data_IF_224362038662
#
_entry.id   IF_224362038662
#
_cell.length_a   1.000
_cell.length_b   1.000
_cell.length_c   1.000
_cell.angle_alpha   90.00
_cell.angle_beta   90.00
_cell.angle_gamma   90.00
#
_symmetry.space_group_name_H-M   'P 1'
#
loop_
_entity.id
_entity.type
_entity.pdbx_description
1 polymer ?
#
# COMPACT_ATOMS: atom_id res chain seq x y z
N UNK A 1 -6.13 3.08 -11.90
CA UNK A 1 -7.20 3.48 -13.06
C UNK A 1 -7.05 4.48 -13.25
N UNK A 2 -7.97 5.59 -13.85
CA UNK A 2 -7.94 6.95 -13.81
C UNK A 2 -9.05 7.40 -12.72
N UNK A 3 -8.33 8.23 -11.96
CA UNK A 3 -9.63 9.18 -10.93
C UNK A 3 -10.65 9.38 -11.44
N UNK A 4 -11.73 9.14 -10.92
CA UNK A 4 -13.33 9.41 -11.02
C UNK A 4 -13.54 8.41 -11.89
N UNK A 5 -13.30 7.32 -12.06
CA UNK A 5 -13.99 5.94 -12.86
C UNK A 5 -14.82 5.48 -11.70
N UNK A 6 -16.13 5.23 -11.88
CA UNK A 6 -17.36 4.71 -10.95
C UNK A 6 -17.67 3.38 -11.73
N UNK A 7 -17.66 3.03 -12.96
CA UNK A 7 -17.99 1.80 -12.97
C UNK A 7 -17.35 0.56 -12.52
N UNK A 8 -18.26 -0.39 -12.13
CA UNK A 8 -17.91 -1.46 -11.81
C UNK A 8 -17.13 -2.52 -12.89
N UNK A 9 -15.80 -2.66 -11.91
CA UNK A 9 -14.72 -3.78 -12.35
C UNK A 9 -14.24 -4.74 -11.53
N UNK A 10 -14.58 -6.01 -12.45
CA UNK A 10 -14.22 -7.41 -11.89
C UNK A 10 -12.99 -7.65 -12.14
N UNK A 11 -12.24 -8.25 -11.47
CA UNK A 11 -11.04 -9.16 -12.17
C UNK A 11 -11.35 -11.04 -11.47
N UNK A 12 -11.51 -11.68 -12.28
CA UNK A 12 -11.24 -12.77 -11.68
C UNK A 12 -10.27 -13.63 -12.34
N UNK A 13 -9.12 -13.99 -11.21
CA UNK A 13 -8.51 -15.25 -11.74
C UNK A 13 -8.82 -16.68 -10.63
N UNK A 14 -8.58 -17.13 -11.76
CA UNK A 14 -8.58 -19.38 -11.80
C UNK A 14 -7.63 -19.90 -12.02
N UNK A 15 -6.85 -20.35 -10.60
CA UNK A 15 -5.84 -21.44 -10.63
C UNK A 15 -6.40 -22.60 -11.29
N UNK A 16 -6.16 -22.93 -12.80
CA UNK A 16 -6.49 -24.30 -13.62
C UNK A 16 -5.80 -25.39 -13.50
N UNK A 17 -4.29 -24.63 -12.99
CA UNK A 17 -3.37 -25.75 -13.29
C UNK A 17 -2.08 -25.28 -11.85
N UNK A 18 -1.63 -26.59 -11.15
CA UNK A 18 -0.69 -25.31 -10.42
C UNK A 18 0.54 -26.79 -10.16
N UNK A 19 1.50 -26.89 -10.48
CA UNK A 19 2.99 -27.37 -10.28
C UNK A 19 3.06 -27.10 -8.65
N UNK A 20 2.93 -28.44 -7.99
CA UNK A 20 3.01 -28.16 -6.60
C UNK A 20 4.03 -27.31 -6.22
N UNK A 21 5.53 -27.74 -6.59
CA UNK A 21 6.54 -26.73 -6.33
C UNK A 21 6.68 -25.14 -6.61
N UNK A 22 5.43 -24.29 -7.07
CA UNK A 22 5.28 -23.33 -7.91
C UNK A 22 4.46 -22.15 -6.79
N UNK A 23 4.90 -21.38 -6.78
CA UNK A 23 3.73 -20.21 -5.86
C UNK A 23 2.92 -19.51 -6.73
N UNK A 24 1.37 -19.38 -6.83
CA UNK A 24 0.95 -19.10 -8.25
C UNK A 24 0.27 -17.84 -7.48
N UNK A 25 0.36 -16.83 -6.44
CA UNK A 25 0.01 -15.76 -6.39
C UNK A 25 1.02 -14.68 -7.21
N UNK A 26 1.78 -14.55 -7.12
CA UNK A 26 2.95 -13.52 -8.38
C UNK A 26 2.56 -13.62 -9.77
N UNK A 27 1.98 -15.03 -10.02
CA UNK A 27 1.70 -15.22 -11.41
C UNK A 27 0.18 -14.75 -11.45
N UNK A 28 -0.52 -14.68 -10.66
CA UNK A 28 -2.21 -14.46 -10.52
C UNK A 28 -1.80 -12.69 -10.74
N UNK A 29 -1.25 -12.28 -9.81
CA UNK A 29 -1.19 -10.89 -10.09
C UNK A 29 -0.82 -10.29 -11.66
N UNK A 30 0.12 -11.07 -12.41
CA UNK A 30 0.82 -10.85 -13.64
C UNK A 30 -1.06 -10.77 -14.76
N UNK A 31 -1.53 -11.98 -14.54
CA UNK A 31 -2.68 -12.20 -15.00
C UNK A 31 -3.93 -11.57 -14.76
N UNK A 32 -4.21 -10.81 -13.69
CA UNK A 32 -4.94 -9.79 -13.45
C UNK A 32 -4.94 -8.67 -13.77
N UNK A 33 -3.02 -8.02 -13.62
CA UNK A 33 -2.85 -7.20 -15.10
C UNK A 33 -2.84 -7.38 -16.34
N UNK A 34 -2.51 -8.09 -17.01
CA UNK A 34 -2.45 -8.02 -18.65
C UNK A 34 -3.97 -7.92 -18.68
N UNK A 35 -4.84 -8.90 -17.80
CA UNK A 35 -6.43 -9.03 -18.84
C UNK A 35 -7.08 -7.61 -18.53
N UNK A 36 -6.74 -6.72 -17.76
CA UNK A 36 -6.98 -5.53 -17.17
C UNK A 36 -6.62 -4.75 -18.78
N UNK A 37 -5.30 -5.10 -18.75
CA UNK A 37 -4.31 -4.31 -19.79
C UNK A 37 -5.47 -4.27 -21.09
N UNK A 38 -5.13 -5.36 -21.67
CA UNK A 38 -6.47 -5.63 -22.82
C UNK A 38 -7.64 -5.21 -22.94
N UNK A 39 -8.42 -5.00 -21.50
CA UNK A 39 -10.12 -4.72 -21.66
C UNK A 39 -10.11 -3.26 -21.87
N UNK A 40 -9.48 -2.68 -22.49
CA UNK A 40 -9.93 -1.26 -23.28
C UNK A 40 -10.21 -0.29 -22.37
N UNK A 41 -9.92 -0.67 -20.97
CA UNK A 41 -10.32 0.10 -19.46
C UNK A 41 -9.28 1.39 -19.62
N UNK A 42 -9.42 2.95 -18.93
CA UNK A 42 -8.91 3.62 -18.67
C UNK A 42 -7.73 3.27 -17.43
N UNK A 43 -6.99 2.22 -17.71
CA UNK A 43 -5.65 1.89 -16.36
C UNK A 43 -4.67 2.12 -17.10
N UNK A 44 -3.08 2.51 -16.27
CA UNK A 44 -2.24 3.05 -16.21
C UNK A 44 -1.06 2.12 -15.96
N UNK A 45 -1.43 0.91 -16.74
CA UNK A 45 -1.10 -0.27 -16.70
C UNK A 45 0.55 -0.32 -17.87
N UNK A 46 1.47 -2.04 -17.92
CA UNK A 46 0.82 -2.77 -17.15
C UNK A 46 1.48 -2.84 -16.11
N UNK A 47 1.18 -3.53 -15.01
CA UNK A 47 1.72 -3.65 -13.79
C UNK A 47 2.37 -5.11 -13.58
N UNK A 48 3.91 -4.99 -13.24
CA UNK A 48 4.69 -6.66 -12.84
C UNK A 48 4.72 -6.93 -11.32
N UNK A 49 3.96 -8.21 -11.37
CA UNK A 49 4.51 -8.49 -10.08
C UNK A 49 5.65 -9.75 -9.37
N UNK A 50 6.36 -9.59 -9.01
CA UNK A 50 7.69 -10.44 -8.73
C UNK A 50 7.57 -10.92 -7.30
N UNK A 51 7.72 -12.41 -7.14
CA UNK A 51 8.43 -12.94 -5.98
C UNK A 51 10.15 -12.93 -6.02
N UNK A 52 10.68 -12.07 -4.96
CA UNK A 52 12.15 -12.49 -4.68
C UNK A 52 12.47 -12.80 -3.37
N UNK A 53 13.36 -13.96 -3.33
CA UNK A 53 13.87 -14.46 -2.05
C UNK A 53 15.24 -14.31 -1.89
N UNK A 54 16.06 -14.12 -0.93
CA UNK A 54 17.44 -14.11 -0.13
C UNK A 54 17.56 -15.29 -0.12
N UNK A 55 18.50 -15.96 -1.09
CA UNK A 55 18.66 -17.25 -0.68
C UNK A 55 19.97 -17.64 -0.46
N UNK A 56 20.71 -17.99 0.74
CA UNK A 56 22.29 -18.05 0.77
C UNK A 56 22.81 -19.31 0.11
N UNK A 57 23.79 -20.01 -0.16
CA UNK A 57 24.88 -21.09 -0.16
C UNK A 57 25.54 -21.29 0.54
N UNK A 58 26.31 -22.46 0.94
CA UNK A 58 27.54 -22.63 1.47
C UNK A 58 28.64 -22.04 0.85
N UNK A 59 28.38 -21.55 -0.64
CA UNK A 59 29.75 -20.87 -1.25
C UNK A 59 29.29 -19.52 -1.46
N UNK A 60 27.96 -18.96 -1.46
CA UNK A 60 27.40 -17.80 -0.91
C UNK A 60 26.94 -17.64 0.42
N UNK A 61 27.32 -16.84 1.52
CA UNK A 61 26.64 -17.13 2.38
C UNK A 61 25.66 -15.61 2.38
N UNK A 62 26.75 -14.53 1.35
CA UNK A 62 25.58 -13.48 1.45
C UNK A 62 24.04 -13.47 0.72
N UNK A 63 24.08 -14.92 -0.19
CA UNK A 63 22.81 -15.04 -0.59
C UNK A 63 22.39 -13.96 -1.99
N UNK A 64 21.77 -15.09 -2.89
CA UNK A 64 20.98 -14.04 -4.29
C UNK A 64 19.70 -13.88 -3.97
N UNK A 65 19.48 -12.73 -4.61
CA UNK A 65 18.11 -12.56 -5.41
C UNK A 65 17.44 -13.37 -6.21
N UNK A 66 16.80 -14.49 -5.76
CA UNK A 66 15.97 -15.33 -6.78
C UNK A 66 14.62 -14.87 -6.92
N UNK A 67 14.70 -15.14 -8.49
CA UNK A 67 12.85 -14.08 -9.11
C UNK A 67 12.01 -15.96 -8.61
N UNK A 68 10.72 -15.90 -8.47
CA UNK A 68 9.90 -16.51 -8.53
C UNK A 68 10.66 -18.34 -8.57
N UNK A 69 11.06 -18.00 -6.97
CA UNK A 69 11.47 -19.03 -6.08
C UNK A 69 10.17 -20.18 -6.12
N UNK A 70 10.64 -21.46 -5.85
CA UNK A 70 10.29 -22.75 -6.01
C UNK A 70 10.10 -22.57 -4.32
N UNK A 71 8.77 -23.90 -3.58
CA UNK A 71 8.53 -24.05 -2.40
C UNK A 71 10.01 -24.26 -1.81
N UNK A 72 10.40 -25.52 -2.50
CA UNK A 72 11.69 -25.95 -2.06
C UNK A 72 12.73 -25.07 -2.00
N UNK A 73 12.56 -23.83 -2.91
CA UNK A 73 13.62 -22.70 -2.73
C UNK A 73 14.28 -21.58 -1.43
N UNK A 74 12.54 -21.77 -1.42
CA UNK A 74 12.17 -21.04 0.24
C UNK A 74 12.44 -21.43 1.09
N UNK A 75 12.37 -23.07 1.14
CA UNK A 75 13.40 -23.40 2.58
C UNK A 75 14.55 -22.87 2.91
N UNK A 76 15.48 -23.14 2.04
CA UNK A 76 16.58 -22.29 2.46
C UNK A 76 16.92 -20.78 2.20
N UNK A 77 15.86 -19.89 2.06
CA UNK A 77 15.85 -18.33 1.75
C UNK A 77 15.87 -18.00 3.22
N UNK A 78 16.11 -16.52 3.12
CA UNK A 78 15.93 -16.11 5.13
C UNK A 78 15.11 -14.90 4.93
N UNK A 79 14.80 -14.77 3.79
CA UNK A 79 13.82 -13.87 3.11
C UNK A 79 12.69 -14.06 2.22
N UNK A 80 11.59 -13.53 2.11
CA UNK A 80 10.48 -13.63 0.94
C UNK A 80 10.01 -12.41 1.08
N UNK A 81 10.08 -11.66 -0.29
CA UNK A 81 9.25 -10.51 -1.14
C UNK A 81 8.99 -10.18 -2.15
N UNK A 82 7.42 -10.24 -1.89
CA UNK A 82 6.97 -10.08 -3.16
C UNK A 82 6.61 -8.51 -3.21
N UNK A 83 7.22 -8.09 -4.87
CA UNK A 83 7.11 -6.53 -5.50
C UNK A 83 6.05 -6.64 -6.27
N UNK A 84 5.16 -5.34 -6.55
CA UNK A 84 4.72 -5.44 -7.82
C UNK A 84 5.17 -3.59 -7.56
N UNK A 85 4.89 -3.15 -9.18
CA UNK A 85 5.62 -2.28 -9.76
C UNK A 85 5.28 -2.07 -11.55
N UNK A 86 5.20 -0.29 -11.69
CA UNK A 86 5.23 -0.70 -13.46
C UNK A 86 6.61 0.30 -13.93
N UNK A 87 6.68 0.43 -14.76
CA UNK A 87 7.86 1.05 -15.99
C UNK A 87 7.36 2.95 -16.13
N UNK A 88 8.22 3.62 -15.74
CA UNK A 88 7.73 5.01 -15.73
C UNK A 88 8.19 5.57 -17.25
N UNK A 89 9.55 5.42 -17.29
CA UNK A 89 10.69 5.66 -18.27
C UNK A 89 11.41 4.10 -18.81
N UNK A 90 11.84 4.67 -19.96
CA UNK A 90 12.96 3.74 -20.58
C UNK A 90 12.33 2.53 -20.95
N UNK A 91 13.50 1.86 -20.97
CA UNK A 91 13.16 -0.05 -21.39
C UNK A 91 13.90 -1.11 -21.52
N UNK A 92 14.10 -2.20 -21.23
CA UNK A 92 14.91 -2.47 -21.10
C UNK A 92 15.72 -3.11 -19.66
N UNK A 93 17.09 -2.97 -19.91
CA UNK A 93 17.97 -3.07 -18.77
C UNK A 93 18.05 -1.28 -18.00
N UNK A 94 17.47 -0.99 -19.06
CA UNK A 94 17.76 0.86 -18.83
C UNK A 94 16.22 1.23 -17.75
N UNK A 95 15.48 0.34 -17.89
CA UNK A 95 14.04 0.88 -17.61
C UNK A 95 13.47 1.39 -16.21
N UNK A 96 13.07 2.40 -15.62
CA UNK A 96 12.74 2.88 -14.38
C UNK A 96 11.61 2.41 -14.10
N UNK A 97 11.62 1.60 -12.93
CA UNK A 97 10.34 0.81 -12.37
C UNK A 97 9.85 1.57 -10.99
N UNK A 98 9.25 1.90 -11.11
CA UNK A 98 8.32 2.54 -10.24
C UNK A 98 7.83 1.55 -9.13
N UNK A 99 8.01 1.37 -8.06
CA UNK A 99 7.46 0.16 -6.80
C UNK A 99 5.79 0.85 -6.74
N UNK A 100 5.26 0.10 -6.05
CA UNK A 100 3.89 0.97 -5.94
C UNK A 100 3.39 -0.43 -4.74
N UNK A 101 3.96 -1.61 -4.71
CA UNK A 101 3.25 -2.18 -3.46
C UNK A 101 4.55 -3.27 -3.08
N UNK A 102 4.55 -3.81 -1.86
CA UNK A 102 5.62 -4.69 -1.06
C UNK A 102 5.06 -5.24 -0.01
N UNK A 103 5.28 -6.32 -0.02
CA UNK A 103 4.29 -7.37 0.94
C UNK A 103 5.73 -8.18 1.36
N UNK A 104 6.56 -8.59 2.07
CA UNK A 104 7.74 -9.20 2.76
C UNK A 104 7.69 -9.24 4.04
N UNK A 105 8.82 -10.43 4.46
CA UNK A 105 8.80 -11.52 5.53
C UNK A 105 9.83 -12.13 5.87
N UNK A 106 10.77 -12.14 6.62
CA UNK A 106 11.57 -12.88 6.95
C UNK A 106 11.16 -14.78 6.79
N UNK A 107 12.17 -15.93 6.61
CA UNK A 107 11.32 -17.41 7.22
C UNK A 107 11.33 -17.75 8.34
N UNK A 108 10.92 -18.99 8.54
CA UNK A 108 10.60 -19.72 9.41
C UNK A 108 11.71 -20.50 9.95
N UNK A 109 13.12 -20.60 8.88
CA UNK A 109 14.27 -20.75 9.76
C UNK A 109 15.02 -20.36 9.05
N UNK A 110 14.70 -18.80 9.49
CA UNK A 110 15.94 -17.55 9.14
C UNK A 110 16.85 -17.56 10.20
N UNK A 111 16.58 -17.78 11.50
CA UNK A 111 17.62 -17.67 12.51
C UNK A 111 18.83 -18.87 12.65
N UNK A 112 18.14 -19.86 12.34
CA UNK A 112 19.35 -21.03 11.85
C UNK A 112 20.29 -21.01 10.59
N UNK A 113 19.56 -20.32 9.53
CA UNK A 113 20.19 -19.96 8.74
C UNK A 113 21.39 -18.95 8.55
N UNK A 114 21.10 -18.03 9.43
CA UNK A 114 21.74 -17.10 9.90
C UNK A 114 22.74 -17.51 10.89
N UNK A 115 22.60 -17.95 11.59
CA UNK A 115 23.27 -18.53 13.12
C UNK A 115 24.69 -19.87 11.89
N UNK A 116 24.12 -20.13 11.28
CA UNK A 116 24.92 -20.94 9.97
C UNK A 116 25.96 -19.72 8.94
N UNK A 117 25.76 -18.50 9.33
CA UNK A 117 27.03 -18.05 8.69
C UNK A 117 26.11 -17.05 7.67
N UNK A 118 24.61 -16.99 7.01
CA UNK A 118 23.92 -16.41 6.61
C UNK A 118 23.93 -14.95 6.85
N UNK A 119 23.70 -14.41 5.67
CA UNK A 119 23.61 -12.16 5.88
C UNK A 119 21.73 -12.73 6.09
N UNK A 120 21.99 -11.64 7.50
CA UNK A 120 20.74 -11.25 8.22
C UNK A 120 19.81 -10.23 7.09
N UNK A 121 18.72 -10.19 7.35
CA UNK A 121 17.48 -9.39 5.88
C UNK A 121 18.07 -7.89 6.81
N UNK A 122 18.70 -7.24 7.07
CA UNK A 122 18.47 -5.94 7.68
C UNK A 122 18.07 -4.85 6.33
N UNK A 123 18.06 -3.26 6.79
CA UNK A 123 17.31 -2.66 6.05
C UNK A 123 17.95 -2.39 4.77
N UNK A 124 19.07 -2.09 4.56
CA UNK A 124 20.21 -2.08 3.34
C UNK A 124 20.10 -3.73 2.67
N UNK A 125 19.74 -4.97 2.97
CA UNK A 125 19.70 -5.72 2.36
C UNK A 125 18.06 -6.27 1.73
N UNK A 126 17.24 -5.55 2.39
CA UNK A 126 15.82 -5.24 1.80
C UNK A 126 15.51 -4.37 0.54
N UNK A 127 16.07 -3.05 0.93
CA UNK A 127 16.50 -2.04 0.11
C UNK A 127 17.48 -2.63 -1.30
N UNK A 128 18.30 -3.47 -1.04
CA UNK A 128 18.65 -4.24 -2.30
C UNK A 128 18.36 -5.20 -2.80
N UNK A 129 17.41 -5.99 -2.42
CA UNK A 129 15.96 -6.76 -3.05
C UNK A 129 14.85 -6.28 -3.46
N UNK A 130 14.47 -4.80 -3.07
CA UNK A 130 13.74 -4.00 -3.80
C UNK A 130 14.45 -3.85 -5.45
N UNK A 131 16.04 -2.82 -5.07
CA UNK A 131 16.58 -3.08 -6.33
C UNK A 131 16.36 -4.18 -7.25
N UNK A 132 16.87 -5.48 -6.75
CA UNK A 132 17.18 -6.31 -7.50
C UNK A 132 15.37 -7.05 -8.04
N UNK A 133 14.15 -6.84 -7.97
CA UNK A 133 12.71 -6.94 -8.09
C UNK A 133 13.18 -6.34 -9.54
N UNK A 134 13.27 -5.43 -9.54
CA UNK A 134 13.12 -4.04 -11.14
C UNK A 134 13.32 -4.50 -12.11
N UNK A 135 14.20 -5.40 -13.06
CA UNK A 135 14.65 -6.03 -13.83
C UNK A 135 13.46 -7.01 -14.49
N UNK A 136 13.49 -7.80 -12.89
CA UNK A 136 12.12 -8.52 -13.37
C UNK A 136 10.56 -7.88 -13.77
N UNK A 137 10.70 -7.34 -12.86
CA UNK A 137 9.18 -6.20 -13.11
C UNK A 137 9.62 -5.57 -14.56
N UNK A 138 10.10 -5.24 -14.98
CA UNK A 138 10.08 -4.25 -16.55
C UNK A 138 10.35 -5.53 -17.91
N UNK A 139 10.63 -6.58 -17.33
CA UNK A 139 10.33 -7.87 -18.31
C UNK A 139 9.38 -7.94 -17.80
N UNK A 140 8.36 -8.57 -17.08
CA UNK A 140 7.08 -8.72 -16.94
C UNK A 140 6.24 -8.00 -17.80
N UNK A 141 6.25 -6.69 -17.31
CA UNK A 141 5.69 -5.09 -18.01
C UNK A 141 5.43 -5.30 -19.39
N UNK A 142 6.72 -5.43 -20.04
CA UNK A 142 7.22 -5.79 -21.12
C UNK A 142 6.37 -6.87 -22.12
N UNK A 143 6.65 -8.43 -21.67
CA UNK A 143 5.98 -8.82 -21.68
C UNK A 143 4.36 -9.19 -22.06
N UNK A 144 3.51 -8.15 -21.27
CA UNK A 144 2.25 -7.65 -21.50
C UNK A 144 2.00 -6.18 -22.07
N UNK A 145 3.12 -5.50 -22.55
CA UNK A 145 3.01 -4.94 -23.24
C UNK A 145 3.04 -5.39 -24.56
N UNK A 146 3.82 -6.59 -25.12
CA UNK A 146 3.69 -6.87 -26.04
C UNK A 146 2.53 -7.85 -26.54
N UNK A 147 2.03 -8.49 -25.56
CA UNK A 147 0.66 -8.88 -25.80
C UNK A 147 -0.87 -7.78 -25.72
N UNK A 148 -0.44 -6.69 -25.20
CA UNK A 148 -1.48 -5.73 -25.81
C UNK A 148 -1.38 -5.04 -27.04
N UNK A 149 0.10 -4.73 -27.54
CA UNK A 149 0.26 -4.65 -28.96
C UNK A 149 -0.70 -5.42 -29.77
N UNK A 150 -0.88 -7.16 -29.32
CA UNK A 150 -1.04 -7.83 -30.08
C UNK A 150 -2.96 -7.85 -29.88
N UNK A 151 -3.56 -7.56 -28.82
CA UNK A 151 -4.87 -8.11 -28.34
C UNK A 151 -5.65 -7.36 -27.70
N UNK A 152 -4.43 -5.95 -27.51
CA UNK A 152 -5.64 -5.22 -26.69
C UNK A 152 -6.85 -4.56 -27.41
N UNK A 153 -7.75 -4.50 -26.56
CA UNK A 153 -9.62 -3.40 -27.23
C UNK A 153 -8.82 -2.26 -27.38
N UNK A 154 -9.75 -1.80 -27.89
CA UNK A 154 -9.52 0.45 -28.30
C UNK A 154 -10.25 0.46 -26.71
N UNK A 155 -9.82 1.18 -26.52
CA UNK A 155 -9.89 2.29 -25.06
C UNK A 155 -11.10 2.52 -25.39
N UNK A 156 -12.61 1.69 -24.54
CA UNK A 156 -13.31 2.63 -24.08
C UNK A 156 -13.75 4.03 -23.84
N UNK A 157 -14.57 5.02 -24.44
CA UNK A 157 -15.38 6.04 -23.81
C UNK A 157 -15.56 5.47 -22.19
N UNK A 158 -15.00 6.03 -21.07
CA UNK A 158 -15.40 5.74 -19.45
C UNK A 158 -16.02 7.26 -19.35
N UNK A 159 -17.05 7.27 -18.32
CA UNK A 159 -17.59 8.63 -17.92
C UNK A 159 -16.49 8.89 -16.61
N UNK A 160 -15.88 9.93 -16.31
CA UNK A 160 -15.81 10.18 -15.16
C UNK A 160 -16.38 10.96 -14.38
N UNK A 161 -16.10 10.61 -12.99
CA UNK A 161 -17.03 11.32 -12.07
C UNK A 161 -16.07 11.94 -11.08
N UNK A 162 -15.25 13.21 -11.50
CA UNK A 162 -14.30 13.28 -10.43
C UNK A 162 -15.13 14.09 -9.25
N UNK A 163 -14.08 13.96 -7.61
CA UNK A 163 -15.31 14.83 -7.02
C UNK A 163 -15.49 15.90 -6.89
N UNK A 164 -14.81 17.12 -7.61
CA UNK A 164 -14.81 18.21 -7.28
C UNK A 164 -14.32 19.10 -8.54
N UNK A 165 -14.98 19.95 -9.20
CA UNK A 165 -14.37 20.79 -10.35
C UNK A 165 -13.65 21.63 -9.58
N UNK A 166 -12.59 22.50 -10.65
CA UNK A 166 -11.70 23.71 -10.30
C UNK A 166 -12.36 24.77 -9.36
N UNK A 167 -13.37 25.12 -9.84
CA UNK A 167 -14.26 26.30 -9.12
C UNK A 167 -14.56 25.79 -7.74
N UNK A 168 -15.03 24.62 -7.48
CA UNK A 168 -15.61 24.45 -6.27
C UNK A 168 -14.41 24.88 -5.21
N UNK A 169 -13.35 24.12 -5.61
CA UNK A 169 -11.89 23.95 -4.48
C UNK A 169 -11.59 25.20 -4.39
N UNK A 170 -11.26 26.08 -5.63
CA UNK A 170 -11.11 27.85 -5.46
C UNK A 170 -11.96 27.97 -4.53
N UNK A 171 -13.33 28.37 -4.62
CA UNK A 171 -14.48 29.24 -3.94
C UNK A 171 -13.95 28.25 -2.48
N UNK A 172 -13.87 27.27 -2.65
CA UNK A 172 -13.42 26.56 -0.98
C UNK A 172 -12.28 26.82 -0.15
N UNK A 173 -11.01 26.92 -0.73
CA UNK A 173 -9.42 27.52 -0.72
C UNK A 173 -9.89 28.87 -0.39
N UNK A 174 -10.22 29.66 -0.89
CA UNK A 174 -10.41 31.16 -0.78
C UNK A 174 -11.29 31.31 0.71
N UNK A 175 -12.47 30.36 1.19
CA UNK A 175 -13.38 30.51 2.21
C UNK A 175 -12.83 29.90 3.49
N UNK A 176 -11.73 28.91 3.32
CA UNK A 176 -11.68 28.06 4.40
C UNK A 176 -9.99 28.04 5.02
N UNK A 177 -9.11 28.28 4.13
CA UNK A 177 -7.70 28.19 4.19
C UNK A 177 -7.33 28.75 5.62
N UNK A 178 -7.54 29.89 5.91
CA UNK A 178 -6.64 30.64 6.82
C UNK A 178 -7.59 30.19 8.27
N UNK A 179 -9.02 29.80 8.47
CA UNK A 179 -9.65 29.26 9.57
C UNK A 179 -9.42 27.91 9.68
N UNK A 180 -8.94 27.29 8.59
CA UNK A 180 -8.70 25.58 8.52
C UNK A 180 -7.53 25.34 8.85
N UNK A 181 -6.42 26.43 8.86
CA UNK A 181 -4.88 26.42 8.72
C UNK A 181 -4.71 26.18 10.57
N UNK A 182 -5.28 27.06 10.88
CA UNK A 182 -5.35 27.41 12.41
C UNK A 182 -6.26 26.08 13.02
N UNK A 183 -7.15 26.07 12.72
CA UNK A 183 -7.86 24.75 13.20
C UNK A 183 -6.67 23.64 13.22
N UNK A 184 -6.64 23.39 12.30
CA UNK A 184 -5.63 22.06 11.85
C UNK A 184 -3.65 22.62 13.07
N UNK A 185 -3.98 23.14 13.78
CA UNK A 185 -2.72 23.47 14.73
C UNK A 185 -3.25 22.75 16.12
N UNK A 186 -4.54 22.84 16.10
CA UNK A 186 -5.25 21.84 17.57
C UNK A 186 -4.99 20.47 17.54
N UNK A 187 -3.96 19.94 19.21
CA UNK A 187 -3.46 18.85 18.79
C UNK A 187 -4.33 17.77 19.35
N UNK A 188 -5.47 18.08 20.28
CA UNK A 188 -6.31 17.26 21.00
C UNK A 188 -7.14 16.65 19.38
N UNK A 189 -7.49 15.53 19.48
CA UNK A 189 -8.56 15.24 18.20
C UNK A 189 -9.76 15.44 18.07
N UNK A 190 -10.32 15.29 19.38
CA UNK A 190 -11.99 16.03 19.20
C UNK A 190 -12.00 17.20 19.45
N UNK A 191 -11.19 17.85 20.20
CA UNK A 191 -11.49 19.13 19.79
C UNK A 191 -10.96 19.41 18.59
N UNK A 192 -10.08 18.64 17.74
CA UNK A 192 -9.77 19.06 16.34
C UNK A 192 -11.11 18.97 15.36
N UNK A 193 -11.29 17.67 15.37
CA UNK A 193 -12.69 17.26 14.47
C UNK A 193 -13.95 18.22 14.87
N UNK A 194 -14.21 17.90 16.02
CA UNK A 194 -15.58 19.10 16.39
C UNK A 194 -15.43 20.70 15.36
N UNK A 195 -14.23 21.58 15.75
CA UNK A 195 -13.99 22.27 15.09
C UNK A 195 -13.83 22.75 13.62
N UNK A 196 -13.21 21.61 13.00
CA UNK A 196 -13.02 20.98 11.22
C UNK A 196 -14.44 20.68 10.90
N UNK A 197 -15.36 20.03 11.15
CA UNK A 197 -16.58 19.79 11.43
C UNK A 197 -17.36 21.09 11.41
N UNK A 198 -17.72 21.97 12.25
CA UNK A 198 -18.11 23.23 12.29
C UNK A 198 -18.24 23.86 11.38
N UNK A 199 -16.31 23.63 11.25
CA UNK A 199 -16.63 24.96 9.90
C UNK A 199 -16.44 24.31 8.90
N UNK A 200 -16.70 23.06 8.56
CA UNK A 200 -17.00 22.68 7.37
C UNK A 200 -18.76 22.37 6.92
N UNK A 201 -19.64 22.73 8.19
CA UNK A 201 -20.95 23.19 7.90
C UNK A 201 -20.84 24.75 7.67
N UNK A 202 -20.03 25.20 8.27
CA UNK A 202 -20.27 27.07 7.67
C UNK A 202 -19.99 26.88 6.22
N UNK A 203 -18.81 26.38 6.03
CA UNK A 203 -18.43 26.78 4.58
C UNK A 203 -19.69 26.32 3.37
N UNK A 204 -20.16 25.03 3.73
CA UNK A 204 -21.08 24.18 3.04
C UNK A 204 -22.80 25.47 3.05
N UNK A 205 -22.71 25.85 4.04
CA UNK A 205 -23.81 27.09 4.23
C UNK A 205 -23.57 28.29 3.43
N UNK A 206 -22.55 28.71 3.77
CA UNK A 206 -22.17 29.68 2.89
C UNK A 206 -21.53 29.57 1.44
N UNK A 207 -21.45 28.62 0.76
CA UNK A 207 -21.11 27.88 -0.81
C UNK A 207 -22.46 27.55 -0.78
N UNK A 208 -23.48 27.29 -0.51
CA UNK A 208 -24.62 26.12 -0.89
C UNK A 208 -25.33 27.12 -1.72
N UNK A 209 -25.72 28.77 -2.18
CA UNK A 209 -26.30 29.01 -2.97
C UNK A 209 -25.34 29.52 -4.57
N UNK A 210 -24.01 28.88 -4.06
CA UNK A 210 -23.42 29.17 -5.59
C UNK A 210 -22.90 27.64 -6.38
N UNK A 211 -22.92 27.02 -5.30
CA UNK A 211 -23.15 25.32 -6.01
C UNK A 211 -24.24 24.43 -5.99
N UNK A 212 -25.39 25.18 -5.98
CA UNK A 212 -26.79 24.37 -5.95
C UNK A 212 -26.77 22.96 -7.02
N UNK A 213 -27.35 22.08 -6.96
CA UNK A 213 -27.11 20.68 -7.21
C UNK A 213 -25.87 20.08 -7.18
N UNK A 214 -24.54 20.78 -6.98
CA UNK A 214 -23.33 20.57 -6.74
C UNK A 214 -22.39 20.50 -5.01
N UNK A 215 -23.38 20.47 -3.52
CA UNK A 215 -23.18 20.62 -2.87
C UNK A 215 -22.08 19.64 -2.22
N UNK A 216 -22.43 18.22 -2.82
CA UNK A 216 -21.05 16.88 -2.33
C UNK A 216 -19.57 17.71 -3.06
N UNK A 217 -19.50 18.40 -4.09
CA UNK A 217 -18.42 18.62 -4.49
C UNK A 217 -17.56 19.96 -3.48
N UNK A 218 -18.60 20.68 -2.80
CA UNK A 218 -17.64 21.15 -1.41
C UNK A 218 -17.36 21.07 -0.55
N UNK A 219 -17.70 19.41 0.07
CA UNK A 219 -17.65 18.48 0.92
C UNK A 219 -16.11 17.70 0.74
N UNK A 220 -16.04 17.56 -0.61
CA UNK A 220 -14.97 16.73 -1.16
C UNK A 220 -13.24 17.64 -1.60
N UNK A 221 -13.86 18.85 -1.87
CA UNK A 221 -13.05 19.88 -2.05
C UNK A 221 -12.18 20.74 -0.80
N UNK A 222 -13.07 20.80 0.56
CA UNK A 222 -12.75 20.51 2.22
C UNK A 222 -12.17 19.87 2.28
N UNK A 223 -12.13 18.24 1.87
CA UNK A 223 -11.27 17.46 2.23
C UNK A 223 -10.07 17.67 1.83
N UNK A 224 -9.76 17.93 0.45
CA UNK A 224 -8.86 17.99 -0.62
C UNK A 224 -7.82 18.90 0.09
N UNK A 225 -8.92 20.23 0.23
CA UNK A 225 -7.58 21.47 1.05
C UNK A 225 -7.39 21.09 2.44
N UNK A 226 -7.90 20.02 3.43
CA UNK A 226 -7.57 19.61 4.49
C UNK A 226 -6.44 18.64 4.32
N UNK A 227 -6.11 17.80 3.65
CA UNK A 227 -5.36 17.23 2.78
C UNK A 227 -3.82 17.99 2.16
N UNK A 228 -4.23 18.86 1.39
CA UNK A 228 -3.08 19.65 1.06
C UNK A 228 -2.49 21.00 2.45
N UNK A 229 -3.09 21.14 2.91
CA UNK A 229 -2.40 21.71 4.13
C UNK A 229 -1.82 21.43 5.02
N UNK A 230 -2.67 19.62 5.51
CA UNK A 230 -1.94 19.16 5.88
C UNK A 230 -0.23 18.40 5.97
N UNK A 231 -0.22 18.11 3.86
CA UNK A 231 0.80 17.66 3.91
C UNK A 231 1.99 18.90 3.71
N UNK A 232 1.17 20.18 3.54
CA UNK A 232 2.32 21.63 3.42
C UNK A 232 3.06 21.43 4.94
N UNK A 233 2.26 21.42 5.83
CA UNK A 233 2.48 21.74 7.00
C UNK A 233 3.37 20.95 7.78
N UNK A 234 3.29 19.49 7.67
CA UNK A 234 4.36 18.29 7.29
C UNK A 234 6.10 18.61 6.54
N UNK A 235 5.39 19.07 5.69
CA UNK A 235 7.17 19.50 4.81
C UNK A 235 7.65 20.77 5.45
N UNK A 236 7.18 22.00 5.78
CA UNK A 236 7.43 22.80 6.08
C UNK A 236 7.64 23.54 7.82
N UNK A 237 7.07 22.65 8.59
CA UNK A 237 6.53 23.12 9.65
C UNK A 237 7.49 22.07 10.76
N UNK A 238 7.75 20.72 10.00
CA UNK A 238 7.82 19.22 10.68
C UNK A 238 6.74 19.00 11.75
N UNK A 239 6.03 19.03 12.03
CA UNK A 239 5.02 19.29 12.57
C UNK A 239 3.54 18.20 12.30
N UNK A 240 3.22 17.52 13.10
CA UNK A 240 2.20 16.48 12.36
C UNK A 240 0.35 17.27 13.11
N UNK A 241 -0.48 16.54 12.45
CA UNK A 241 -2.06 17.10 12.71
C UNK A 241 -1.91 16.10 14.30
N UNK A 242 -1.17 15.62 14.98
CA UNK A 242 -2.16 15.41 16.22
C UNK A 242 -0.73 16.04 17.15
N UNK A 243 -0.17 16.98 16.71
CA UNK A 243 0.74 17.87 17.75
C UNK A 243 2.59 16.75 17.98
N UNK A 244 2.76 15.83 16.90
CA UNK A 244 3.89 15.00 17.16
C UNK A 244 4.95 15.62 15.60
N UNK A 245 6.14 15.66 16.46
CA UNK A 245 7.37 15.17 15.23
C UNK A 245 7.10 14.74 14.24
N UNK A 246 8.03 14.56 13.43
CA UNK A 246 8.02 13.32 11.72
C UNK A 246 8.42 12.15 12.92
N UNK A 247 9.36 12.04 13.58
CA UNK A 247 9.85 11.02 14.01
C UNK A 247 9.33 10.40 15.29
N UNK A 248 7.92 11.23 16.03
CA UNK A 248 7.99 10.88 17.47
C UNK A 248 6.57 9.98 17.47
N UNK A 249 6.86 8.73 18.24
CA UNK A 249 6.02 7.95 18.34
C UNK A 249 4.81 8.17 19.42
N UNK A 250 3.54 7.38 19.12
CA UNK A 250 2.37 7.64 19.93
C UNK A 250 2.66 7.38 21.54
N UNK A 251 2.29 7.70 22.45
CA UNK A 251 2.26 6.92 24.08
C UNK A 251 2.39 5.41 23.53
N UNK A 252 3.16 4.58 24.67
CA UNK A 252 2.77 3.06 24.22
C UNK A 252 2.45 2.69 26.23
N UNK A 253 1.32 1.80 25.71
CA UNK A 253 1.22 0.83 27.24
C UNK A 253 1.43 -0.44 26.65
N UNK A 254 1.54 -1.30 27.30
CA UNK A 254 2.16 -2.58 27.14
C UNK A 254 1.57 -3.30 28.67
N UNK A 255 0.69 -4.18 28.52
CA UNK A 255 0.08 -5.14 29.76
C UNK A 255 -0.04 -6.58 29.03
N UNK A 256 0.54 -7.87 30.26
CA UNK A 256 0.21 -8.94 30.18
C UNK A 256 -0.64 -9.45 30.81
N UNK A 257 -1.04 -10.33 31.00
CA UNK A 257 -2.46 -11.16 31.75
C UNK A 257 -3.43 -10.17 32.29
N UNK A 258 -4.32 -9.87 31.42
CA UNK A 258 -5.37 -8.92 31.41
C UNK A 258 -6.49 -9.73 31.44
N UNK A 259 -6.89 -11.05 30.52
CA UNK A 259 -7.91 -11.23 30.64
C UNK A 259 -7.38 -12.86 31.64
N UNK A 260 -8.58 -12.76 32.59
CA UNK A 260 -8.79 -14.25 33.24
C UNK A 260 -9.01 -15.29 32.73
N UNK A 261 -8.09 -16.51 32.95
CA UNK A 261 -8.23 -18.21 32.50
C UNK A 261 -7.81 -18.43 31.22
N UNK A 262 -7.43 -17.01 30.57
CA UNK A 262 -6.87 -17.55 29.02
C UNK A 262 -5.34 -17.93 29.45
N UNK A 263 -4.91 -19.36 28.37
CA UNK A 263 -3.35 -19.10 28.50
C UNK A 263 -2.43 -18.13 28.89
N UNK A 264 -2.48 -17.11 27.56
CA UNK A 264 -2.04 -15.73 27.59
C UNK A 264 -2.83 -14.66 27.20
N UNK A 265 -2.47 -13.60 27.55
CA UNK A 265 -3.04 -12.65 27.39
C UNK A 265 -2.22 -11.14 27.77
N UNK A 266 -2.63 -10.38 26.43
CA UNK A 266 -1.78 -9.13 26.16
C UNK A 266 -2.66 -7.48 25.71
N UNK A 267 -2.49 -6.74 26.27
CA UNK A 267 -2.90 -5.74 25.95
C UNK A 267 -2.13 -4.39 25.70
N UNK A 268 -2.11 -4.18 24.35
CA UNK A 268 -0.52 -3.29 23.91
C UNK A 268 -1.60 -2.07 23.03
N UNK A 269 -1.41 -1.01 23.74
CA UNK A 269 -1.83 0.45 23.06
C UNK A 269 -0.87 1.64 22.29
N UNK A 270 -1.00 2.07 21.67
CA UNK A 270 -0.05 2.91 20.44
C UNK A 270 -0.97 3.99 20.40
N UNK A 271 -0.84 4.61 21.22
CA UNK A 271 -2.02 6.13 20.93
C UNK A 271 -3.50 5.48 21.12
N UNK A 272 -4.32 5.66 20.41
CA UNK A 272 -5.79 5.41 20.34
C UNK A 272 -6.02 3.85 20.00
N UNK A 273 -4.68 3.21 18.90
CA UNK A 273 -4.69 1.54 18.47
C UNK A 273 -4.68 1.27 19.57
N UNK A 274 -5.19 0.44 19.97
CA UNK A 274 -5.61 -0.58 21.01
C UNK A 274 -5.70 -2.12 20.09
N UNK A 275 -4.98 -3.32 20.98
CA UNK A 275 -4.62 -4.64 20.64
C UNK A 275 -4.81 -5.63 21.42
N UNK A 276 -6.27 -6.26 21.27
CA UNK A 276 -5.59 -7.16 22.33
C UNK A 276 -5.60 -8.54 21.87
N UNK A 277 -4.18 -9.10 22.71
CA UNK A 277 -3.63 -10.49 22.26
C UNK A 277 -4.42 -11.54 23.18
N UNK A 278 -4.61 -12.98 22.83
CA UNK A 278 -5.43 -13.89 22.97
C UNK A 278 -4.75 -15.05 23.53
N UNK A 279 -3.43 -15.87 23.51
CA UNK A 279 -3.03 -17.05 23.40
C UNK A 279 -3.76 -18.24 23.87
N UNK A 280 -4.16 -18.95 22.98
CA UNK A 280 -4.32 -20.39 23.08
C UNK A 280 -3.47 -21.31 22.82
N UNK A 281 -3.07 -22.19 23.91
CA UNK A 281 -1.83 -23.43 23.58
C UNK A 281 -3.03 -25.03 23.86
N UNK A 282 -2.96 -25.35 22.75
CA UNK A 282 -3.31 -26.99 22.53
C UNK A 282 -2.31 -28.29 21.98
N UNK A 283 -3.25 -29.44 21.41
CA UNK A 283 -2.19 -30.54 21.34
C UNK A 283 -2.28 -30.43 19.89
N UNK A 284 -0.95 -30.84 19.10
CA UNK A 284 -0.67 -30.19 18.04
C UNK A 284 -2.08 -30.96 16.96
N UNK A 285 -2.70 -31.73 17.36
CA UNK A 285 -3.96 -32.15 16.91
C UNK A 285 -4.92 -31.48 16.37
N UNK A 286 -5.42 -30.42 17.29
CA UNK A 286 -5.79 -29.09 17.27
C UNK A 286 -5.47 -27.76 16.07
N UNK A 287 -3.94 -28.09 15.51
CA UNK A 287 -3.56 -27.47 14.42
C UNK A 287 -4.43 -27.80 13.27
N UNK A 288 -4.88 -26.40 12.72
CA UNK A 288 -5.30 -26.29 11.42
C UNK A 288 -5.23 -27.41 10.32
N UNK A 289 -5.65 -28.58 9.80
CA UNK A 289 -5.24 -29.06 8.05
C UNK A 289 -5.46 -28.38 7.40
#
# INVERSE_FOLDING_TARGET
FVDGLRNEIQVVVTVMSLNPQDLYDVLAINAASASTQIAGLPFSGPVGGVRVALIPTEENKAGQWVAFPTVEQLEGAVFDMVVAGRIVSGEGADADVAIMMVEAEATENVIDIIAGGAQAPTEAIVAEGLEAAKPFIAALCEAQKSMAAAASKETGEFPLFPAYEADAFDAVAAAATDKLSQILTIAGKHEREDATDELKGEILDQLAGQFEGREKEIGAAFRSLTKKLVRQRILTDHFRIDGRGITDIRSLSAEVAVIPRAHGSALFERGETQILGVTTLDMVKMAQQ
#
